data_IF_708479232873
#
_entry.id   IF_708479232873
#
_cell.length_a   1.000
_cell.length_b   1.000
_cell.length_c   1.000
_cell.angle_alpha   90.00
_cell.angle_beta   90.00
_cell.angle_gamma   90.00
#
_symmetry.space_group_name_H-M   'P 1'
#
loop_
_entity.id
_entity.type
_entity.pdbx_description
1 polymer ?
#
# COMPACT_ATOMS: atom_id res chain seq x y z
N UNK A 1 -1.17 -20.30 -5.73
CA UNK A 1 -2.06 -20.88 -7.15
C UNK A 1 -3.14 -19.80 -6.86
N UNK A 2 -4.15 -19.76 -5.90
CA UNK A 2 -5.88 -19.45 -4.93
C UNK A 2 -5.66 -18.35 -5.21
N UNK A 3 -4.87 -17.58 -5.25
CA UNK A 3 -5.22 -15.55 -5.12
C UNK A 3 -4.91 -14.95 -6.29
N UNK A 4 -4.49 -15.65 -7.56
CA UNK A 4 -4.26 -15.74 -8.17
C UNK A 4 -5.36 -15.63 -9.71
N UNK A 5 -5.89 -16.66 -9.08
CA UNK A 5 -7.52 -16.55 -9.78
C UNK A 5 -8.71 -16.03 -9.34
N UNK A 6 -8.71 -15.48 -8.15
CA UNK A 6 -9.53 -14.68 -7.63
C UNK A 6 -9.49 -13.13 -8.11
N UNK A 7 -8.24 -12.53 -8.22
CA UNK A 7 -7.46 -11.62 -8.62
C UNK A 7 -7.89 -11.43 -10.49
N UNK A 8 -7.90 -12.70 -11.30
CA UNK A 8 -8.12 -12.74 -12.43
C UNK A 8 -9.58 -12.64 -13.21
N UNK A 9 -11.00 -13.27 -11.43
CA UNK A 9 -11.84 -13.21 -11.69
C UNK A 9 -12.41 -11.66 -11.36
N UNK A 10 -12.20 -11.01 -10.42
CA UNK A 10 -12.21 -9.39 -10.11
C UNK A 10 -11.68 -8.82 -11.05
N UNK A 11 -10.90 -8.39 -11.91
CA UNK A 11 -10.77 -7.85 -13.35
C UNK A 11 -12.33 -7.67 -13.93
N UNK A 12 -12.76 -9.02 -13.94
CA UNK A 12 -14.03 -8.94 -14.91
C UNK A 12 -14.96 -7.69 -14.37
N UNK A 13 -14.92 -7.58 -12.62
CA UNK A 13 -16.01 -6.71 -11.98
C UNK A 13 -15.67 -4.90 -12.70
N UNK A 14 -16.50 -4.52 -12.81
CA UNK A 14 -16.92 -2.93 -13.56
C UNK A 14 -16.52 -2.10 -11.84
N UNK A 15 -15.89 -2.08 -11.39
CA UNK A 15 -15.54 -0.50 -10.79
C UNK A 15 -14.77 -1.43 -9.00
N UNK A 16 -13.91 -2.09 -9.20
CA UNK A 16 -13.11 -2.80 -8.20
C UNK A 16 -12.04 -2.43 -8.54
N UNK A 17 -11.30 -1.47 -7.20
CA UNK A 17 -9.83 -1.81 -7.19
C UNK A 17 -9.29 -2.26 -6.29
N UNK A 18 -7.93 -3.56 -6.29
CA UNK A 18 -7.34 -3.82 -6.27
C UNK A 18 -6.01 -3.15 -5.53
N UNK A 19 -5.69 -3.01 -3.95
CA UNK A 19 -4.86 -2.51 -3.09
C UNK A 19 -3.73 -3.39 -2.68
N UNK A 20 -2.86 -3.63 -2.92
CA UNK A 20 -1.40 -4.62 -2.40
C UNK A 20 -0.79 -3.88 -1.43
N UNK A 21 -0.42 -4.49 -0.41
CA UNK A 21 1.07 -3.58 0.01
C UNK A 21 1.77 -4.92 0.90
N UNK A 22 2.68 -4.18 0.76
CA UNK A 22 3.90 -5.33 1.46
C UNK A 22 5.49 -4.63 1.49
N UNK A 23 6.07 -5.11 2.89
CA UNK A 23 7.06 -4.36 3.01
C UNK A 23 8.49 -4.54 2.46
N UNK A 24 7.97 -5.91 1.74
CA UNK A 24 9.05 -7.20 1.12
C UNK A 24 8.90 -7.08 -0.57
N UNK A 25 9.50 -6.02 -1.45
CA UNK A 25 9.01 -6.44 -2.82
C UNK A 25 9.77 -7.46 -3.57
N UNK A 26 10.94 -7.57 -2.94
CA UNK A 26 11.63 -8.70 -3.14
C UNK A 26 10.74 -10.06 -3.12
N UNK A 27 10.09 -10.42 -2.42
CA UNK A 27 9.37 -11.62 -2.14
C UNK A 27 8.32 -11.96 -2.91
N UNK A 28 7.64 -10.90 -3.79
CA UNK A 28 6.09 -10.57 -4.32
C UNK A 28 6.96 -11.04 -5.82
N UNK A 29 5.87 -12.25 -6.41
CA UNK A 29 5.74 -13.03 -7.38
C UNK A 29 5.71 -12.20 -8.82
N UNK A 30 7.38 -12.16 -9.67
CA UNK A 30 6.76 -10.78 -10.54
C UNK A 30 5.63 -11.47 -11.68
N UNK A 31 5.16 -12.65 -11.40
CA UNK A 31 3.53 -12.63 -12.63
C UNK A 31 2.19 -11.78 -12.06
N UNK A 32 2.51 -11.47 -10.79
CA UNK A 32 1.68 -10.42 -10.09
C UNK A 32 2.06 -8.81 -10.45
N UNK A 33 3.03 -9.15 -10.82
CA UNK A 33 3.49 -7.26 -11.69
C UNK A 33 3.76 -7.41 -12.99
N UNK A 34 2.93 -7.74 -13.62
CA UNK A 34 2.41 -8.05 -15.21
C UNK A 34 1.17 -7.24 -15.55
N UNK A 35 1.34 -6.49 -16.70
CA UNK A 35 0.62 -5.69 -16.94
C UNK A 35 -1.08 -6.29 -17.25
N UNK A 36 -1.93 -5.70 -16.33
CA UNK A 36 -3.59 -6.34 -16.15
C UNK A 36 -3.73 -6.52 -14.71
N UNK A 37 -2.27 -6.70 -13.68
CA UNK A 37 -2.76 -6.89 -12.52
C UNK A 37 -2.83 -5.80 -11.47
N UNK A 38 -1.21 -6.01 -11.08
CA UNK A 38 -0.72 -4.82 -10.22
C UNK A 38 0.10 -4.04 -11.43
N UNK A 39 -1.04 -3.16 -11.79
CA UNK A 39 0.23 -2.23 -12.37
C UNK A 39 0.90 -0.74 -12.01
N UNK A 40 0.53 -0.49 -11.02
CA UNK A 40 0.39 0.82 -10.57
C UNK A 40 1.49 0.08 -9.05
N UNK A 41 2.81 0.61 -8.94
CA UNK A 41 3.82 0.75 -8.22
C UNK A 41 4.10 1.65 -7.39
N UNK A 42 4.15 1.74 -6.04
CA UNK A 42 3.99 2.81 -5.29
C UNK A 42 4.69 2.74 -4.45
N UNK A 43 6.24 2.83 -4.39
CA UNK A 43 6.94 3.20 -3.00
C UNK A 43 6.91 3.85 -2.02
N UNK A 44 7.00 3.77 -0.63
CA UNK A 44 6.50 4.43 0.09
C UNK A 44 8.08 4.55 0.96
N UNK A 45 8.53 5.74 0.91
CA UNK A 45 9.70 6.09 1.58
C UNK A 45 9.72 6.72 3.13
N UNK A 46 10.85 6.77 3.76
CA UNK A 46 10.59 7.27 4.70
C UNK A 46 10.09 8.57 5.31
N UNK A 47 9.56 9.28 5.67
CA UNK A 47 8.78 10.52 6.15
C UNK A 47 10.37 11.64 6.24
N UNK A 48 10.41 12.44 5.55
CA UNK A 48 11.46 13.19 5.73
C UNK A 48 11.37 14.33 7.21
N UNK A 49 11.93 15.54 7.10
CA UNK A 49 11.90 16.22 8.49
C UNK A 49 10.46 16.97 8.18
N UNK A 50 9.62 17.24 7.12
CA UNK A 50 8.70 18.10 7.42
C UNK A 50 7.67 17.26 7.51
N UNK A 51 7.63 15.70 6.64
CA UNK A 51 6.48 15.10 6.86
C UNK A 51 6.80 14.50 8.62
N UNK A 52 7.81 14.20 8.94
CA UNK A 52 7.58 14.13 10.03
C UNK A 52 6.91 14.46 11.57
N UNK A 53 7.21 16.30 11.14
CA UNK A 53 6.89 17.25 11.75
C UNK A 53 5.25 17.05 12.03
N UNK A 54 4.73 17.43 10.32
CA UNK A 54 3.23 16.54 10.37
C UNK A 54 2.78 15.87 10.86
N UNK A 55 3.06 14.68 10.69
CA UNK A 55 2.59 13.29 11.59
C UNK A 55 2.82 13.46 13.15
N UNK A 56 3.89 14.43 13.75
CA UNK A 56 3.83 14.65 15.29
C UNK A 56 2.82 15.63 15.54
N UNK A 57 2.86 16.60 14.31
CA UNK A 57 1.67 17.66 14.83
C UNK A 57 -0.43 17.02 14.61
N UNK A 58 -0.11 15.97 13.72
CA UNK A 58 -1.42 14.80 13.89
C UNK A 58 -1.56 14.50 15.03
N UNK A 59 -0.74 13.87 15.73
CA UNK A 59 -0.80 12.81 16.93
C UNK A 59 -0.71 13.01 18.24
N UNK A 60 0.32 14.11 18.50
CA UNK A 60 0.78 14.49 19.56
C UNK A 60 -0.19 15.56 20.32
N UNK A 61 -1.64 15.38 19.95
CA UNK A 61 -2.71 16.09 20.84
C UNK A 61 -2.82 16.50 22.21
N UNK A 62 -3.78 17.32 22.75
CA UNK A 62 -3.52 17.89 23.98
C UNK A 62 -4.12 16.66 25.31
N UNK A 63 -4.31 15.66 24.20
CA UNK A 63 -5.02 14.23 25.21
C UNK A 63 -4.14 13.42 25.75
N UNK A 64 -2.70 13.68 24.72
CA UNK A 64 -1.45 12.46 25.44
C UNK A 64 -0.81 13.44 26.32
N UNK A 65 -1.13 12.63 27.72
CA UNK A 65 0.23 13.11 28.45
C UNK A 65 1.28 13.07 28.63
N UNK A 66 2.04 14.24 27.85
CA UNK A 66 3.28 14.46 27.86
C UNK A 66 3.51 15.36 29.30
N UNK A 67 4.19 14.44 29.95
CA UNK A 67 4.52 14.65 31.16
C UNK A 67 6.04 15.92 31.35
#
# INVERSE_FOLDING_TARGET
PQLLAEIDGVEGLKNVIVIGASNRQDLIDPAILRPGRLDVKIKIERPDQAAAADIFRKYLTTEIPIA
#
